data_IF_472841334215
#
_entry.id   IF_472841334215
#
_cell.length_a   1.000
_cell.length_b   1.000
_cell.length_c   1.000
_cell.angle_alpha   90.00
_cell.angle_beta   90.00
_cell.angle_gamma   90.00
#
_symmetry.space_group_name_H-M   'P 1'
#
loop_
_entity.id
_entity.type
_entity.pdbx_description
1 polymer ?
#
# COMPACT_ATOMS: atom_id res chain seq x y z
N UNK A 1 -2.53 11.14 2.42
CA UNK A 1 -2.50 10.01 1.73
C UNK A 1 -4.42 9.92 1.19
N UNK A 2 -4.49 10.34 0.23
CA UNK A 2 -5.85 9.96 -0.21
C UNK A 2 -6.59 8.52 -0.61
N UNK A 3 -7.50 7.88 -0.38
CA UNK A 3 -7.61 6.47 -0.57
C UNK A 3 -7.65 6.29 -2.58
N UNK A 4 -7.82 6.92 -3.29
CA UNK A 4 -7.30 7.01 -4.68
C UNK A 4 -6.02 7.43 -4.93
N UNK A 5 -5.18 7.83 -4.26
CA UNK A 5 -3.83 7.51 -3.81
C UNK A 5 -3.40 6.31 -3.58
N UNK A 6 -3.59 5.43 -2.43
CA UNK A 6 -3.14 4.64 -2.44
C UNK A 6 -3.51 3.09 -3.63
N UNK A 7 -4.70 3.35 -3.87
CA UNK A 7 -5.17 2.30 -5.11
C UNK A 7 -4.26 2.81 -6.73
N UNK A 8 -4.00 3.88 -6.83
CA UNK A 8 -2.58 4.05 -7.91
C UNK A 8 -1.95 3.84 -7.25
N UNK A 9 -1.06 3.73 -6.64
CA UNK A 9 0.60 3.16 -6.40
C UNK A 9 0.27 1.64 -5.68
N UNK A 10 -1.11 1.10 -5.50
CA UNK A 10 -1.30 -0.65 -5.45
C UNK A 10 -2.06 -1.13 -7.10
N UNK A 11 -1.97 -0.61 -7.76
CA UNK A 11 -2.92 -0.92 -8.85
C UNK A 11 -1.49 -1.75 -10.14
N UNK A 12 -0.22 -1.34 -10.13
CA UNK A 12 0.74 -1.91 -10.77
C UNK A 12 1.29 -3.91 -10.06
N UNK A 13 0.59 -3.50 -8.88
CA UNK A 13 1.15 -4.95 -8.08
C UNK A 13 0.08 -5.95 -7.60
N UNK A 14 -0.40 -6.85 -8.79
CA UNK A 14 -1.49 -7.79 -8.09
C UNK A 14 -1.06 -7.83 -6.66
N UNK A 15 -2.30 -8.04 -6.06
CA UNK A 15 -2.99 -8.44 -4.64
C UNK A 15 -2.19 -7.38 -3.77
N UNK A 16 -1.57 -6.00 -3.60
CA UNK A 16 -1.19 -5.53 -3.60
C UNK A 16 -1.70 -5.28 -1.94
N UNK A 17 -2.88 -5.47 -1.72
CA UNK A 17 -3.72 -5.37 -0.75
C UNK A 17 -3.16 -6.50 0.77
N UNK A 18 -2.97 -7.29 0.32
CA UNK A 18 -2.62 -8.46 1.08
C UNK A 18 -0.72 -8.45 1.14
N UNK A 19 -0.61 -8.04 0.60
CA UNK A 19 1.05 -8.17 0.65
C UNK A 19 1.67 -6.89 1.48
N UNK A 20 0.33 -5.55 1.19
CA UNK A 20 1.12 -4.61 1.81
C UNK A 20 0.36 -4.68 3.59
N UNK A 21 -0.34 -5.53 3.77
CA UNK A 21 -1.29 -5.79 5.42
C UNK A 21 -0.06 -6.04 6.04
N UNK A 22 0.87 -7.80 5.03
CA UNK A 22 1.88 -8.45 5.76
C UNK A 22 2.89 -7.27 5.81
N UNK A 23 3.43 -6.96 5.29
CA UNK A 23 4.73 -5.56 5.28
C UNK A 23 4.64 -4.36 6.25
N UNK A 24 2.99 -4.08 6.74
CA UNK A 24 2.92 -3.08 7.52
C UNK A 24 2.64 -3.89 9.04
N UNK A 25 2.25 -5.74 9.15
CA UNK A 25 1.46 -6.23 10.31
C UNK A 25 0.22 -5.29 10.48
N UNK A 26 -0.48 -5.02 9.35
CA UNK A 26 -2.00 -4.49 10.27
C UNK A 26 -2.78 -5.58 9.63
N UNK A 27 -4.08 -5.94 9.64
CA UNK A 27 -5.47 -6.82 9.36
C UNK A 27 -5.34 -6.03 7.98
N UNK A 28 -5.57 -7.05 6.66
CA UNK A 28 -6.11 -6.95 5.42
C UNK A 28 -6.96 -6.30 5.40
N UNK A 29 -8.24 -6.51 6.22
CA UNK A 29 -9.57 -5.37 6.31
C UNK A 29 -9.12 -3.61 6.29
N UNK A 30 -8.18 -3.22 7.51
CA UNK A 30 -7.72 -2.23 7.78
C UNK A 30 -6.78 -1.58 6.36
N UNK A 31 -6.31 -2.51 5.38
CA UNK A 31 -6.07 -2.17 4.18
C UNK A 31 -6.97 -1.71 3.21
N UNK A 32 -8.20 -3.03 3.40
CA UNK A 32 -8.95 -2.23 2.67
C UNK A 32 -9.95 -1.20 2.90
N UNK A 33 -10.50 -1.11 4.34
CA UNK A 33 -11.07 0.58 4.97
C UNK A 33 -10.09 1.90 4.17
N UNK A 34 -8.62 1.73 4.44
CA UNK A 34 -7.92 2.85 3.47
C UNK A 34 -8.30 3.39 2.16
N UNK A 35 -8.36 1.62 1.72
CA UNK A 35 -8.57 1.79 0.06
C UNK A 35 -10.00 2.16 -0.41
N UNK A 36 -10.95 1.71 0.50
CA UNK A 36 -12.24 2.06 0.80
C UNK A 36 -12.67 3.17 1.09
N UNK A 37 -11.88 4.22 1.32
CA UNK A 37 -12.14 5.47 2.44
C UNK A 37 -12.85 5.66 3.82
N UNK A 38 -13.03 4.31 4.43
CA UNK A 38 -13.46 4.32 6.00
C UNK A 38 -13.07 4.30 7.24
N UNK A 39 -11.61 4.37 6.61
CA UNK A 39 -10.26 5.11 7.57
C UNK A 39 -9.66 5.40 7.00
N UNK A 40 -9.00 6.59 7.61
CA UNK A 40 -8.41 7.80 7.52
C UNK A 40 -6.46 7.20 7.71
N UNK A 41 -5.51 6.80 6.80
CA UNK A 41 -4.07 7.06 7.03
C UNK A 41 -3.87 8.11 7.77
N UNK A 42 -3.18 7.24 8.97
CA UNK A 42 -1.96 8.11 9.30
C UNK A 42 -0.76 8.57 8.88
N UNK A 43 -0.29 10.50 8.88
CA UNK A 43 0.77 10.35 8.33
C UNK A 43 2.00 9.54 8.73
N UNK A 44 2.26 8.83 9.76
CA UNK A 44 3.01 7.57 10.00
C UNK A 44 2.78 6.25 9.18
N UNK A 45 1.82 5.68 8.89
CA UNK A 45 1.21 4.55 8.12
C UNK A 45 1.51 5.39 6.33
N UNK A 46 1.50 6.45 6.15
CA UNK A 46 1.63 6.92 4.73
C UNK A 46 3.38 7.33 4.77
N UNK A 47 3.54 7.26 5.04
CA UNK A 47 5.30 7.15 4.97
C UNK A 47 5.41 5.59 4.89
N UNK A 48 4.95 4.89 5.38
CA UNK A 48 5.51 3.58 5.41
C UNK A 48 4.99 2.80 4.25
N UNK A 49 3.74 3.25 3.71
CA UNK A 49 3.00 2.70 2.72
C UNK A 49 4.06 3.21 1.59
N UNK A 50 4.44 4.26 1.54
CA UNK A 50 5.12 4.92 0.33
C UNK A 50 6.85 4.18 -0.18
N UNK A 51 7.02 4.18 0.99
CA UNK A 51 8.80 3.49 1.34
C UNK A 51 8.05 2.29 0.91
N UNK A 52 7.39 1.03 0.98
CA UNK A 52 6.88 -0.32 0.76
C UNK A 52 7.01 -0.60 -0.94
N UNK A 53 5.82 0.69 -1.63
CA UNK A 53 5.99 0.22 -2.83
C UNK A 53 7.24 0.96 -3.44
N UNK A 54 7.76 2.23 -2.65
CA UNK A 54 9.06 2.29 -3.60
C UNK A 54 10.09 1.03 -3.80
N UNK A 55 10.18 0.31 -2.46
CA UNK A 55 11.17 -1.05 -2.93
C UNK A 55 10.53 -1.83 -3.50
N UNK A 56 9.19 -1.88 -3.83
CA UNK A 56 8.31 -3.13 -4.50
C UNK A 56 8.85 -2.39 -6.10
N UNK A 57 8.74 -1.66 -6.41
CA UNK A 57 8.86 -0.76 -7.60
C UNK A 57 10.78 -1.43 -8.14
N UNK A 58 11.06 -0.77 -7.16
CA UNK A 58 13.16 -1.05 -6.93
C UNK A 58 13.33 -2.38 -7.68
N UNK A 59 12.50 -3.36 -6.67
CA UNK A 59 12.70 -5.13 -6.69
C UNK A 59 12.08 -5.21 -8.46
N UNK A 60 10.97 -4.62 -9.08
CA UNK A 60 10.38 -4.96 -10.22
C UNK A 60 11.27 -4.49 -11.55
N UNK A 61 11.89 -3.55 -11.40
CA UNK A 61 12.81 -2.86 -12.17
C UNK A 61 13.73 -3.72 -12.46
N UNK A 62 14.77 -4.49 -11.48
CA UNK A 62 15.61 -5.23 -11.04
C UNK A 62 15.49 -6.75 -11.80
N UNK A 63 14.48 -7.25 -11.82
CA UNK A 63 14.05 -8.31 -12.32
C UNK A 63 13.65 -8.16 -13.69
N UNK A 64 13.53 -7.45 -14.24
CA UNK A 64 13.43 -7.16 -16.12
C UNK A 64 14.98 -6.93 -16.59
#
# INVERSE_FOLDING_TARGET
MTPSELRSLGSPFPGWQSRLARCLKVNPRTVRSWASGRSRITPQMERLIRQEFETWRKKKQEAK
#
